data_IF_120577734823
#
_entry.id   IF_120577734823
#
_cell.length_a   1.000
_cell.length_b   1.000
_cell.length_c   1.000
_cell.angle_alpha   90.00
_cell.angle_beta   90.00
_cell.angle_gamma   90.00
#
_symmetry.space_group_name_H-M   'P 1'
#
loop_
_entity.id
_entity.type
_entity.pdbx_description
1 polymer ?
#
# COMPACT_ATOMS: atom_id res chain seq x y z
N UNK A 1 -22.72 -1.46 15.34
CA UNK A 1 -22.18 -2.51 15.47
C UNK A 1 -20.67 -2.12 16.35
N UNK A 2 -19.68 -0.96 15.23
CA UNK A 2 -18.66 -0.26 15.56
C UNK A 2 -19.00 0.55 17.44
N UNK A 3 -19.97 0.97 16.96
CA UNK A 3 -20.50 1.81 18.62
C UNK A 3 -20.87 1.19 19.50
N UNK A 4 -21.31 -0.46 19.13
CA UNK A 4 -21.78 -1.49 20.13
C UNK A 4 -20.66 -2.08 20.60
N UNK A 5 -19.45 -2.12 19.77
CA UNK A 5 -18.25 -2.52 20.07
C UNK A 5 -17.47 -2.02 21.06
N UNK A 6 -17.30 -0.01 21.03
CA UNK A 6 -16.83 0.80 21.93
C UNK A 6 -17.38 1.05 22.66
N UNK A 7 -19.01 0.96 23.16
CA UNK A 7 -19.64 1.65 24.66
C UNK A 7 -19.60 0.23 25.32
N UNK A 8 -19.81 -0.81 24.41
CA UNK A 8 -20.22 -1.97 25.43
C UNK A 8 -19.61 -3.35 25.23
N UNK A 9 -18.18 -3.35 24.80
CA UNK A 9 -17.16 -4.11 24.67
C UNK A 9 -15.77 -3.82 24.44
N UNK A 10 -15.50 -2.88 25.14
CA UNK A 10 -13.72 -2.38 24.75
C UNK A 10 -13.02 -3.19 24.73
N UNK A 11 -13.15 -4.62 25.08
CA UNK A 11 -12.54 -5.53 24.95
C UNK A 11 -12.41 -6.77 23.87
N UNK A 12 -13.37 -6.17 23.40
CA UNK A 12 -14.02 -7.49 21.58
C UNK A 12 -14.41 -6.26 20.82
N UNK A 13 -13.28 -5.62 20.41
CA UNK A 13 -12.96 -4.66 19.09
C UNK A 13 -12.72 -5.60 17.81
N UNK A 14 -13.41 -6.41 17.23
CA UNK A 14 -13.23 -7.35 16.52
C UNK A 14 -13.50 -6.71 15.16
N UNK A 15 -14.45 -5.93 15.28
CA UNK A 15 -14.65 -4.75 13.68
C UNK A 15 -13.95 -3.53 13.89
N UNK A 16 -13.90 -2.55 14.79
CA UNK A 16 -12.82 -1.90 14.87
C UNK A 16 -11.79 -2.01 14.05
N UNK A 17 -11.05 -3.29 14.98
CA UNK A 17 -9.61 -3.87 14.55
C UNK A 17 -9.44 -3.94 13.20
N UNK A 18 -10.65 -4.66 12.38
CA UNK A 18 -11.03 -4.68 11.04
C UNK A 18 -11.09 -3.59 10.17
N UNK A 19 -12.06 -2.41 10.71
CA UNK A 19 -12.08 -1.36 9.86
C UNK A 19 -11.02 -0.66 10.07
N UNK A 20 -9.81 -0.65 11.02
CA UNK A 20 -8.31 0.51 11.27
C UNK A 20 -7.40 -0.70 10.10
N UNK A 21 -7.59 -1.57 10.26
CA UNK A 21 -6.94 -2.23 9.46
C UNK A 21 -6.69 -1.93 7.84
N UNK A 22 -8.39 -1.84 7.36
CA UNK A 22 -8.68 -1.67 5.86
C UNK A 22 -8.56 0.12 5.92
N UNK A 23 -8.44 0.82 6.87
CA UNK A 23 -7.78 2.14 7.05
C UNK A 23 -6.35 2.03 6.60
N UNK A 24 -5.80 1.87 7.07
CA UNK A 24 -3.84 1.74 6.75
C UNK A 24 -4.06 0.76 5.65
N UNK A 25 -4.32 0.18 4.84
CA UNK A 25 -4.79 -0.14 2.97
C UNK A 25 -5.42 0.92 2.04
N UNK A 26 -6.40 1.44 2.55
CA UNK A 26 -7.41 2.43 1.93
C UNK A 26 -6.83 3.73 1.77
N UNK A 27 -6.29 4.67 0.42
CA UNK A 27 -5.74 5.72 0.92
C UNK A 27 -6.25 6.57 -0.61
N UNK A 28 -7.16 5.45 -1.59
CA UNK A 28 -7.05 6.11 -3.34
C UNK A 28 -7.93 4.59 -3.62
N UNK A 29 -8.65 5.53 -4.71
CA UNK A 29 -9.98 4.29 -5.20
C UNK A 29 -9.14 3.44 -5.62
N UNK A 30 -7.79 3.09 -6.26
CA UNK A 30 -7.20 2.29 -6.61
C UNK A 30 -6.90 1.12 -5.74
N UNK A 31 -6.79 1.44 -4.36
CA UNK A 31 -6.52 0.60 -3.13
C UNK A 31 -8.20 -0.16 -3.30
N UNK A 32 -8.98 0.60 -3.10
CA UNK A 32 -10.17 -0.09 -3.50
C UNK A 32 -10.63 -1.01 -4.47
N UNK A 33 -10.05 -0.30 -5.63
CA UNK A 33 -10.25 -1.81 -6.66
C UNK A 33 -9.61 -2.90 -6.71
N UNK A 34 -8.47 -2.32 -5.48
CA UNK A 34 -7.17 -3.78 -5.81
C UNK A 34 -8.05 -4.81 -4.81
N UNK A 35 -8.99 -4.24 -3.44
CA UNK A 35 -9.21 -4.88 -2.46
C UNK A 35 -10.83 -5.68 -2.99
N UNK A 36 -11.62 -4.94 -3.99
CA UNK A 36 -12.52 -5.36 -4.38
C UNK A 36 -12.37 -6.85 -5.40
N UNK A 37 -11.18 -6.41 -6.31
CA UNK A 37 -10.60 -7.29 -6.97
C UNK A 37 -10.38 -8.19 -6.47
N UNK A 38 -9.60 -8.27 -5.08
CA UNK A 38 -9.34 -9.75 -3.92
C UNK A 38 -10.13 -10.46 -3.65
N UNK A 39 -11.79 -9.61 -3.46
CA UNK A 39 -12.65 -10.00 -2.95
C UNK A 39 -12.68 -9.78 -1.06
N UNK A 40 -11.59 -8.86 -0.82
CA UNK A 40 -11.50 -8.42 0.38
C UNK A 40 -12.52 -7.08 0.79
N UNK A 41 -12.93 -6.38 -0.14
CA UNK A 41 -14.22 -5.11 -0.15
C UNK A 41 -15.50 -5.65 -0.65
N UNK A 42 -16.94 -6.12 -0.39
CA UNK A 42 -17.71 -6.88 -1.54
C UNK A 42 -18.49 -4.88 -2.13
N UNK A 43 -17.92 -4.44 -2.97
CA UNK A 43 -19.06 -3.28 -3.23
C UNK A 43 -20.00 -3.34 -3.76
N UNK A 44 -21.16 -2.81 -3.01
CA UNK A 44 -22.60 -2.63 -2.87
C UNK A 44 -22.80 -1.56 -3.14
N UNK A 45 -21.71 -0.23 -3.27
CA UNK A 45 -22.31 1.28 -4.00
C UNK A 45 -22.38 1.17 -5.08
N UNK A 46 -21.10 0.48 -5.88
CA UNK A 46 -21.41 0.73 -7.35
C UNK A 46 -20.33 1.81 -7.69
N UNK A 47 -19.41 2.56 -6.96
CA UNK A 47 -18.15 3.41 -7.22
C UNK A 47 -17.53 3.25 -6.01
N UNK A 48 -16.33 2.71 -6.03
CA UNK A 48 -14.92 3.03 -5.54
C UNK A 48 -14.20 4.01 -5.23
N UNK A 49 -15.00 4.62 -5.84
CA UNK A 49 -14.37 6.51 -4.88
C UNK A 49 -15.07 6.84 -3.99
N UNK A 50 -16.23 6.78 -4.29
CA UNK A 50 -17.54 6.78 -3.18
C UNK A 50 -16.73 6.06 -1.85
N UNK A 51 -16.51 4.45 -1.98
CA UNK A 51 -15.80 3.93 -0.87
C UNK A 51 -14.71 4.11 -0.50
N UNK A 52 -13.86 4.89 -1.43
CA UNK A 52 -12.37 5.27 -0.73
C UNK A 52 -12.76 6.75 0.38
N UNK A 53 -13.51 7.41 -0.19
CA UNK A 53 -13.73 8.78 0.35
C UNK A 53 -15.11 8.56 1.80
N UNK A 54 -15.17 7.85 1.51
CA UNK A 54 -16.46 7.16 2.81
C UNK A 54 -15.17 6.43 4.07
N UNK A 55 -14.19 5.85 3.44
CA UNK A 55 -12.95 4.75 4.60
C UNK A 55 -12.40 6.45 4.78
N UNK A 56 -12.13 7.28 3.90
CA UNK A 56 -11.00 8.59 4.51
C UNK A 56 -11.78 9.48 5.45
N UNK A 57 -12.87 9.33 5.09
CA UNK A 57 -14.05 10.07 6.37
C UNK A 57 -13.98 9.93 7.46
N UNK A 58 -14.52 8.29 7.35
CA UNK A 58 -14.90 7.43 8.48
C UNK A 58 -13.68 7.49 9.97
N UNK A 59 -11.93 7.59 9.23
CA UNK A 59 -10.99 7.49 10.19
C UNK A 59 -10.51 9.19 10.48
N UNK A 60 -11.04 9.96 10.00
CA UNK A 60 -11.09 11.37 10.43
C UNK A 60 -12.20 11.26 11.27
N UNK A 61 -12.60 10.99 11.54
CA UNK A 61 -13.86 11.12 12.79
C UNK A 61 -14.24 9.72 13.50
N UNK A 62 -13.47 8.73 13.57
CA UNK A 62 -13.83 7.54 14.47
C UNK A 62 -12.56 7.58 15.45
N UNK A 63 -12.48 8.42 16.54
CA UNK A 63 -12.01 8.89 17.43
C UNK A 63 -11.63 7.31 18.33
N UNK A 64 -11.64 6.72 18.31
CA UNK A 64 -11.50 5.06 19.35
C UNK A 64 -11.57 5.46 21.05
N UNK A 65 -10.63 6.61 21.07
CA UNK A 65 -10.99 7.10 22.56
C UNK A 65 -9.87 8.62 22.63
N UNK A 66 -10.65 9.47 23.83
CA UNK A 66 -9.87 10.95 23.62
C UNK A 66 -8.45 11.15 23.88
N UNK A 67 -8.02 9.96 23.81
CA UNK A 67 -6.22 10.11 23.83
C UNK A 67 -6.01 9.17 22.71
N UNK A 68 -4.63 9.59 21.56
CA UNK A 68 -4.45 8.83 20.15
C UNK A 68 -3.42 7.69 21.53
N UNK A 69 -3.05 8.36 22.50
CA UNK A 69 -2.31 6.90 23.09
C UNK A 69 -2.63 5.79 23.16
N UNK A 70 -4.11 5.91 23.63
CA UNK A 70 -5.01 4.74 24.22
C UNK A 70 -5.39 4.30 22.96
N UNK A 71 -5.66 4.60 21.77
CA UNK A 71 -6.25 3.86 20.39
C UNK A 71 -4.99 3.15 19.92
N UNK A 72 -3.65 3.55 19.96
CA UNK A 72 -2.93 2.78 19.45
C UNK A 72 -2.69 1.91 20.70
N UNK A 73 -2.41 1.95 21.69
CA UNK A 73 -3.12 0.52 23.19
C UNK A 73 -3.91 -0.50 22.81
N UNK A 74 -4.87 -0.09 22.23
CA UNK A 74 -6.18 -0.76 21.60
C UNK A 74 -5.68 -1.96 20.67
N UNK A 75 -5.36 -0.96 19.08
CA UNK A 75 -4.62 -1.53 18.43
C UNK A 75 -3.78 -2.23 18.33
N UNK A 76 -2.51 -2.31 19.58
CA UNK A 76 -1.32 -3.22 19.36
C UNK A 76 -1.98 -4.57 20.09
N UNK A 77 -3.19 -4.62 20.79
CA UNK A 77 -3.58 -5.72 21.04
C UNK A 77 -4.88 -6.81 19.98
N UNK A 78 -4.67 -5.61 18.39
CA UNK A 78 -5.19 -6.46 17.80
C UNK A 78 -4.82 -7.58 17.10
N UNK A 79 -5.38 -8.60 16.42
CA UNK A 79 -4.56 -9.81 15.97
C UNK A 79 -4.02 -9.40 14.50
N UNK A 80 -4.15 -7.67 13.94
CA UNK A 80 -3.58 -7.12 12.53
C UNK A 80 -2.55 -6.34 13.08
N UNK A 81 -2.35 -6.15 14.29
CA UNK A 81 -1.24 -5.23 14.47
C UNK A 81 0.29 -5.52 14.42
N UNK A 82 0.95 -6.88 14.09
CA UNK A 82 1.88 -7.54 13.49
C UNK A 82 2.06 -7.44 11.90
N UNK A 83 0.52 -7.56 11.26
CA UNK A 83 1.01 -7.46 9.75
C UNK A 83 1.45 -5.93 9.25
N UNK A 84 -0.01 -4.85 10.18
CA UNK A 84 0.18 -3.18 10.05
C UNK A 84 1.59 -2.96 10.03
N UNK A 85 2.57 -3.42 11.19
CA UNK A 85 3.51 -3.20 11.53
C UNK A 85 4.89 -3.54 10.24
N UNK A 86 4.84 -4.47 9.79
CA UNK A 86 5.19 -5.63 8.47
C UNK A 86 5.18 -4.36 7.61
N UNK A 87 4.21 -4.40 7.21
CA UNK A 87 3.26 -3.07 6.42
C UNK A 87 4.37 -2.03 6.06
N UNK A 88 3.94 -1.35 7.34
CA UNK A 88 4.71 0.05 7.69
C UNK A 88 6.51 0.22 7.32
N UNK A 89 6.92 -0.78 7.91
CA UNK A 89 8.22 -1.72 7.79
C UNK A 89 8.69 -1.40 6.59
N UNK A 90 8.05 -2.29 5.76
CA UNK A 90 8.13 -2.26 4.51
C UNK A 90 8.31 -1.31 3.27
N UNK A 91 7.09 -0.20 3.34
CA UNK A 91 6.90 0.91 3.22
C UNK A 91 8.28 2.04 3.19
N UNK A 92 8.16 1.94 4.83
CA UNK A 92 9.84 2.76 5.12
C UNK A 92 10.84 2.86 4.69
N UNK A 93 11.36 1.20 4.12
CA UNK A 93 12.29 1.05 3.92
C UNK A 93 12.87 1.76 2.31
N UNK A 94 13.73 2.96 2.08
CA UNK A 94 13.60 3.02 0.89
C UNK A 94 14.07 2.47 -0.38
N UNK A 95 14.50 1.26 -0.12
CA UNK A 95 14.76 0.36 -1.52
C UNK A 95 13.28 -0.10 -2.21
N UNK A 96 12.33 -0.56 -1.65
CA UNK A 96 11.20 -0.75 -1.42
C UNK A 96 10.15 0.56 -2.58
N UNK A 97 10.72 1.89 -1.79
CA UNK A 97 10.49 3.00 -3.12
C UNK A 97 11.16 2.73 -4.15
N UNK A 98 12.47 2.66 -4.13
CA UNK A 98 12.76 2.70 -5.41
C UNK A 98 12.45 1.95 -6.40
N UNK A 99 12.22 0.58 -5.64
CA UNK A 99 11.84 -0.64 -6.61
C UNK A 99 10.82 -0.71 -6.95
N UNK A 100 9.67 -0.03 -6.35
CA UNK A 100 7.95 -0.09 -6.86
C UNK A 100 7.99 1.40 -7.90
N UNK A 101 9.07 2.54 -7.64
CA UNK A 101 9.40 3.91 -8.43
C UNK A 101 9.76 2.96 -10.10
N UNK A 102 10.93 1.99 -10.36
CA UNK A 102 11.66 1.66 -10.92
C UNK A 102 10.61 0.66 -12.06
N UNK A 103 9.99 -0.44 -11.31
CA UNK A 103 9.05 -0.99 -11.66
C UNK A 103 7.51 0.21 -12.37
N UNK A 104 7.36 0.74 -11.84
CA UNK A 104 6.36 1.40 -12.55
C UNK A 104 6.86 2.26 -13.65
N UNK A 105 8.04 2.90 -13.46
CA UNK A 105 8.26 4.04 -14.97
C UNK A 105 8.85 2.64 -15.77
N UNK A 106 9.62 2.26 -15.37
CA UNK A 106 10.31 1.30 -16.73
C UNK A 106 9.74 -0.45 -17.26
N UNK A 107 8.94 -1.03 -16.28
CA UNK A 107 8.42 -2.15 -16.10
C UNK A 107 6.30 -2.04 -16.18
N UNK A 108 6.21 -0.32 -16.38
CA UNK A 108 4.76 -0.56 -16.25
C UNK A 108 3.54 -1.34 -17.42
N UNK A 109 4.21 -1.66 -18.33
CA UNK A 109 3.66 -2.84 -19.29
C UNK A 109 5.13 -3.37 -20.23
N UNK A 110 4.12 -4.53 -20.89
CA UNK A 110 5.68 -5.43 -21.43
C UNK A 110 6.94 -4.67 -22.68
N UNK A 111 5.73 -3.77 -23.03
CA UNK A 111 6.80 -3.19 -24.33
C UNK A 111 7.70 -2.09 -24.03
N UNK A 112 7.01 -1.28 -22.61
CA UNK A 112 8.12 -0.40 -22.04
C UNK A 112 9.45 -1.19 -21.54
N UNK A 113 9.25 -2.48 -21.04
CA UNK A 113 9.63 -3.27 -20.33
C UNK A 113 10.87 -3.63 -21.45
N UNK A 114 10.26 -4.21 -22.44
CA UNK A 114 11.48 -4.91 -22.98
C UNK A 114 12.36 -4.00 -23.86
N UNK A 115 12.11 -2.26 -24.50
CA UNK A 115 12.28 -1.35 -25.00
C UNK A 115 13.64 -0.77 -23.76
N UNK A 116 13.25 -0.98 -22.83
CA UNK A 116 14.35 -0.81 -21.45
C UNK A 116 15.25 -1.63 -21.83
N UNK A 117 14.96 -3.04 -21.78
CA UNK A 117 16.10 -4.27 -21.93
C UNK A 117 16.97 -4.18 -22.51
N UNK A 118 16.30 -3.56 -23.92
CA UNK A 118 17.15 -3.52 -25.33
C UNK A 118 18.04 -2.39 -25.24
N UNK A 119 17.13 -1.31 -24.84
CA UNK A 119 18.48 -0.16 -24.77
C UNK A 119 20.03 -0.30 -23.72
N UNK A 120 19.49 -0.82 -22.63
CA UNK A 120 20.24 -1.21 -21.60
C UNK A 120 21.31 -2.19 -22.27
N UNK A 121 20.67 -3.45 -23.12
CA UNK A 121 21.93 -3.89 -23.90
C UNK A 121 22.37 -3.38 -24.48
N UNK A 122 22.30 -2.52 -25.67
CA UNK A 122 22.98 -1.40 -26.56
C UNK A 122 24.10 -0.50 -25.92
N UNK A 123 23.49 -0.32 -25.04
CA UNK A 123 24.26 1.00 -24.01
C UNK A 123 25.65 -0.17 -23.68
N UNK A 124 25.31 -1.58 -23.21
CA UNK A 124 26.99 -2.05 -22.54
C UNK A 124 27.51 -2.37 -23.56
N UNK A 125 27.08 -2.29 -24.66
CA UNK A 125 27.43 -3.20 -26.03
C UNK A 125 28.62 -2.32 -26.59
N UNK A 126 28.05 -0.44 -26.61
CA UNK A 126 28.63 0.81 -27.17
C UNK A 126 29.48 1.15 -26.30
N UNK A 127 29.85 1.00 -24.58
CA UNK A 127 30.55 0.89 -23.81
C UNK A 127 31.91 -0.06 -24.36
N UNK A 128 31.55 -1.29 -23.76
CA UNK A 128 32.52 -2.14 -24.45
C UNK A 128 33.00 -1.97 -25.72
N UNK A 129 32.47 -1.81 -26.67
CA UNK A 129 33.20 -1.34 -28.25
C UNK A 129 34.45 -0.12 -28.19
N UNK A 130 33.53 1.05 -26.69
CA UNK A 130 34.41 2.35 -27.24
C UNK A 130 35.65 2.03 -26.23
N UNK A 131 36.04 1.11 -25.11
CA UNK A 131 36.42 0.69 -24.40
C UNK A 131 37.77 -0.17 -25.13
N UNK A 132 37.12 -1.11 -26.01
CA UNK A 132 38.24 -1.74 -26.98
C UNK A 132 38.73 -0.68 -27.79
N UNK A 133 38.23 0.09 -28.55
CA UNK A 133 38.51 1.22 -29.33
C UNK A 133 39.82 1.89 -28.92
N UNK A 134 39.48 2.49 -27.40
CA UNK A 134 40.90 3.18 -26.87
C UNK A 134 42.10 2.86 -26.65
N UNK A 135 42.27 0.91 -26.27
CA UNK A 135 42.85 0.34 -26.11
C UNK A 135 43.46 0.12 -27.65
N UNK A 136 43.19 -0.14 -28.27
CA UNK A 136 43.94 0.06 -29.83
C UNK A 136 44.26 1.38 -30.41
N UNK A 137 44.00 2.08 -29.65
CA UNK A 137 44.55 3.58 -30.25
C UNK A 137 46.22 3.73 -29.23
#
# INVERSE_FOLDING_TARGET
>A
MMALELFHYPTQTHICNYVELLDYLIETMKDVDLLVEKGIIVNCVGDNEVISKMFNRFCTYIIFSKSPYYDIVLFSKSPYYDIVEIMKAHYRYPWNHAKATLRSAYFSNLWTGTTTVGATFLLILTMIQAVYSIMQL
#
